data_IF_114337815453
#
_entry.id   IF_114337815453
#
_cell.length_a   1.000
_cell.length_b   1.000
_cell.length_c   1.000
_cell.angle_alpha   90.00
_cell.angle_beta   90.00
_cell.angle_gamma   90.00
#
_symmetry.space_group_name_H-M   'P 1'
#
loop_
_entity.id
_entity.type
_entity.pdbx_description
1 polymer ?
#
# COMPACT_ATOMS: atom_id res chain seq x y z
N UNK A 1 -8.64 20.34 -12.24
CA UNK A 1 -9.16 21.01 -11.10
C UNK A 1 -8.01 21.06 -10.42
N UNK A 2 -7.64 22.25 -9.66
CA UNK A 2 -6.67 23.13 -8.78
C UNK A 2 -6.45 21.85 -7.76
N UNK A 3 -5.44 21.38 -7.26
CA UNK A 3 -5.47 20.41 -6.30
C UNK A 3 -5.65 21.71 -4.54
N UNK A 4 -6.73 21.03 -3.81
CA UNK A 4 -6.74 21.37 -2.73
C UNK A 4 -5.59 21.16 -2.05
N UNK A 5 -4.73 22.56 -0.70
CA UNK A 5 -3.74 22.83 -0.33
C UNK A 5 -4.12 21.94 0.91
N UNK A 6 -3.85 20.75 1.64
CA UNK A 6 -4.18 21.03 2.67
C UNK A 6 -3.37 21.02 3.86
N UNK A 7 -1.51 20.69 3.17
CA UNK A 7 -0.23 21.13 4.13
C UNK A 7 0.35 22.18 3.35
N UNK A 8 1.23 22.56 4.01
CA UNK A 8 2.31 23.53 3.72
C UNK A 8 3.07 23.09 2.99
N UNK A 9 3.69 21.59 3.55
CA UNK A 9 4.68 20.86 2.97
C UNK A 9 4.15 20.43 1.18
N UNK A 10 2.80 19.91 1.24
CA UNK A 10 2.48 18.98 0.11
C UNK A 10 2.46 20.05 -1.20
N UNK A 11 2.81 19.56 -2.15
CA UNK A 11 2.38 20.52 -3.52
C UNK A 11 1.22 19.66 -3.93
N UNK A 12 -0.05 20.21 -3.95
CA UNK A 12 -0.94 19.49 -4.93
C UNK A 12 -0.73 18.66 -6.10
N UNK A 13 0.05 19.24 -6.87
CA UNK A 13 0.21 18.87 -8.34
C UNK A 13 1.32 17.47 -8.35
N UNK A 14 1.83 16.86 -7.35
CA UNK A 14 3.12 16.39 -6.71
C UNK A 14 2.37 15.81 -6.16
N UNK A 15 1.21 14.26 -6.34
CA UNK A 15 0.56 13.47 -5.42
C UNK A 15 0.89 12.14 -5.23
N UNK A 16 2.05 12.42 -5.29
CA UNK A 16 2.58 10.48 -5.55
C UNK A 16 3.78 10.53 -4.52
N UNK A 17 3.33 9.53 -3.76
CA UNK A 17 4.91 9.27 -2.58
C UNK A 17 5.25 7.65 -2.98
N UNK A 18 6.59 7.35 -2.28
CA UNK A 18 7.43 6.40 -2.44
C UNK A 18 6.49 6.07 -1.11
N UNK A 19 6.34 4.61 -0.91
CA UNK A 19 5.89 3.81 0.25
C UNK A 19 7.36 2.68 0.12
N UNK A 20 7.85 2.58 1.19
CA UNK A 20 9.43 2.46 1.62
C UNK A 20 8.89 0.74 1.81
N UNK A 21 7.74 0.23 1.96
CA UNK A 21 7.36 -1.10 2.02
C UNK A 21 7.44 -2.49 1.04
N UNK A 22 7.98 -2.10 0.73
CA UNK A 22 8.28 -3.05 -0.77
C UNK A 22 9.67 -2.58 -1.96
N UNK A 23 10.91 -2.14 -1.39
CA UNK A 23 11.51 -1.77 -1.61
C UNK A 23 12.44 -2.89 -2.51
N UNK A 24 13.00 -2.81 -3.39
CA UNK A 24 13.91 -4.14 -3.86
C UNK A 24 15.01 -4.60 -3.09
N UNK A 25 15.57 -6.07 -2.97
CA UNK A 25 16.04 -6.84 -2.47
C UNK A 25 17.02 -7.61 -2.92
N UNK A 26 18.18 -7.93 -2.58
CA UNK A 26 19.64 -8.48 -3.10
C UNK A 26 19.23 -10.14 -3.44
N UNK A 27 18.19 -10.24 -2.32
CA UNK A 27 17.58 -11.36 -2.45
C UNK A 27 16.46 -12.09 -2.19
N UNK A 28 16.23 -12.97 -1.06
CA UNK A 28 14.57 -12.88 -0.82
C UNK A 28 14.07 -12.96 0.36
N UNK A 29 15.27 -12.35 1.63
CA UNK A 29 15.21 -11.88 2.57
C UNK A 29 14.92 -10.48 2.73
N UNK A 30 13.72 -10.23 3.54
CA UNK A 30 13.28 -8.95 3.35
C UNK A 30 13.88 -7.53 4.35
N UNK A 31 14.86 -8.20 4.85
CA UNK A 31 15.67 -7.61 5.40
C UNK A 31 16.79 -6.82 4.69
N UNK A 32 17.58 -7.58 3.68
CA UNK A 32 18.49 -7.42 2.20
C UNK A 32 17.73 -6.88 1.56
N UNK A 33 17.72 -5.38 2.21
CA UNK A 33 17.77 -4.17 0.78
C UNK A 33 18.53 -3.85 -0.12
N UNK A 34 17.92 -3.94 -1.69
CA UNK A 34 19.53 -3.21 -2.27
C UNK A 34 19.53 -1.89 -2.00
N UNK A 35 20.50 -1.12 -1.49
CA UNK A 35 20.96 0.12 -1.28
C UNK A 35 21.27 0.98 -2.23
N UNK A 36 21.84 0.34 -3.24
CA UNK A 36 22.38 0.81 -4.56
C UNK A 36 21.05 1.52 -4.93
N UNK A 37 20.20 0.09 -5.95
CA UNK A 37 18.94 0.54 -6.38
C UNK A 37 18.33 1.81 -5.56
N UNK A 38 18.03 1.35 -4.22
CA UNK A 38 16.96 2.38 -3.77
C UNK A 38 18.04 3.85 -4.25
N UNK A 39 19.11 4.08 -4.26
CA UNK A 39 19.47 5.32 -4.43
C UNK A 39 19.32 5.75 -5.58
N UNK A 40 19.80 4.86 -6.88
CA UNK A 40 19.00 5.44 -8.21
C UNK A 40 17.46 5.61 -8.16
N UNK A 41 16.45 5.38 -7.41
CA UNK A 41 15.55 5.25 -7.44
C UNK A 41 14.88 6.10 -6.98
N UNK A 42 15.46 7.19 -5.67
CA UNK A 42 15.29 7.94 -4.93
C UNK A 42 15.82 9.10 -5.73
N UNK A 43 16.85 8.84 -6.12
CA UNK A 43 17.86 9.98 -7.09
C UNK A 43 16.65 10.63 -8.21
N UNK A 44 16.16 9.56 -9.17
CA UNK A 44 14.81 9.32 -10.22
C UNK A 44 13.79 10.21 -9.55
N UNK A 45 13.40 9.56 -8.51
CA UNK A 45 12.05 10.51 -8.00
C UNK A 45 12.10 11.79 -7.69
N UNK A 46 13.48 11.97 -6.84
CA UNK A 46 13.28 13.82 -6.32
C UNK A 46 13.79 14.23 -7.76
N UNK A 47 14.70 13.87 -8.36
CA UNK A 47 15.13 14.53 -10.04
C UNK A 47 13.14 14.95 -10.88
N UNK A 48 12.76 14.16 -10.84
CA UNK A 48 11.36 13.99 -10.80
C UNK A 48 10.36 15.42 -10.33
N UNK A 49 10.92 15.77 -9.07
CA UNK A 49 10.19 16.82 -8.06
C UNK A 49 9.06 15.95 -7.26
N UNK A 50 9.40 14.52 -7.45
CA UNK A 50 8.53 14.09 -5.79
C UNK A 50 9.64 14.09 -4.93
N UNK A 51 8.97 13.57 -3.97
CA UNK A 51 9.47 14.22 -2.56
C UNK A 51 9.18 13.50 -1.08
N UNK A 52 7.97 12.69 -0.96
CA UNK A 52 7.17 12.26 0.00
C UNK A 52 7.76 10.76 -0.16
N UNK A 53 8.11 10.14 1.45
CA UNK A 53 8.35 9.25 1.61
C UNK A 53 7.61 8.32 2.96
N UNK A 54 7.11 7.07 2.72
CA UNK A 54 6.50 6.58 3.70
C UNK A 54 7.24 5.55 4.26
N UNK A 55 7.21 5.65 5.84
CA UNK A 55 8.12 4.58 5.91
C UNK A 55 7.76 3.77 7.62
N UNK A 56 8.03 3.11 8.31
CA UNK A 56 7.68 2.10 9.63
C UNK A 56 8.68 1.58 10.29
N UNK A 57 8.96 1.59 11.49
CA UNK A 57 9.91 0.93 11.99
C UNK A 57 9.82 -0.75 11.85
N UNK A 58 8.10 -1.39 11.22
CA UNK A 58 8.46 -2.77 10.96
C UNK A 58 8.53 -3.38 9.89
N UNK A 59 8.69 -2.32 9.15
CA UNK A 59 9.41 -2.38 7.57
C UNK A 59 10.42 -2.66 7.06
N UNK A 60 10.10 -4.73 5.88
CA UNK A 60 11.85 -4.59 5.87
C UNK A 60 12.73 -5.12 7.47
N UNK A 61 11.85 -5.67 7.92
CA UNK A 61 12.11 -6.06 9.61
C UNK A 61 13.24 -5.00 10.66
N UNK A 62 13.01 -3.77 10.21
CA UNK A 62 13.49 -2.29 10.96
C UNK A 62 14.48 -1.54 10.20
N UNK A 63 14.83 -2.53 8.30
CA UNK A 63 15.92 -1.86 7.76
C UNK A 63 15.34 -0.76 6.58
N UNK A 64 13.64 -0.91 6.50
CA UNK A 64 13.40 0.33 5.89
C UNK A 64 13.77 1.61 6.70
N UNK A 65 13.90 1.78 7.57
CA UNK A 65 14.24 3.44 8.18
C UNK A 65 15.69 3.85 8.16
N UNK A 66 16.53 2.74 8.27
CA UNK A 66 17.71 2.84 7.73
C UNK A 66 18.18 2.86 6.43
N UNK A 67 17.21 3.16 5.55
CA UNK A 67 17.20 2.90 4.14
C UNK A 67 17.04 4.28 3.54
N UNK A 68 16.16 4.85 4.18
CA UNK A 68 15.24 6.51 4.51
C UNK A 68 16.95 7.15 4.87
N UNK A 69 17.54 6.79 6.18
CA UNK A 69 18.95 7.42 6.43
C UNK A 69 19.78 7.25 5.38
N UNK A 70 20.49 6.12 5.35
CA UNK A 70 21.45 6.44 3.92
C UNK A 70 21.20 6.54 1.99
N UNK A 71 19.73 6.65 2.18
CA UNK A 71 19.73 6.89 0.57
C UNK A 71 18.82 8.52 0.60
N UNK A 72 18.40 8.85 1.64
CA UNK A 72 17.86 9.65 1.75
C UNK A 72 18.43 10.97 2.69
N UNK A 73 17.84 10.92 4.03
CA UNK A 73 18.76 11.82 5.01
C UNK A 73 19.84 12.12 5.08
N UNK A 74 20.90 11.45 4.53
CA UNK A 74 22.18 11.49 4.62
C UNK A 74 23.01 12.21 3.33
N UNK A 75 22.18 12.21 2.30
CA UNK A 75 22.00 12.76 0.87
C UNK A 75 21.47 14.01 0.45
N UNK A 76 20.42 14.31 0.97
CA UNK A 76 19.29 15.60 0.76
C UNK A 76 18.89 16.29 1.59
N UNK A 77 19.10 17.84 1.52
CA UNK A 77 18.71 18.87 2.70
C UNK A 77 17.55 18.10 3.21
N UNK A 78 17.39 17.98 4.63
CA UNK A 78 15.80 17.97 5.61
C UNK A 78 14.59 18.06 4.72
N UNK A 79 14.51 19.64 4.65
CA UNK A 79 13.82 20.77 3.96
C UNK A 79 13.03 20.18 2.22
N UNK A 80 13.88 19.61 1.63
CA UNK A 80 13.74 18.79 0.57
C UNK A 80 12.82 17.76 0.21
N UNK A 81 12.27 17.10 1.32
CA UNK A 81 11.48 15.89 1.45
C UNK A 81 10.66 15.87 2.47
N UNK A 82 9.17 15.07 2.32
CA UNK A 82 8.79 15.10 3.08
C UNK A 82 8.37 13.23 3.58
N UNK A 83 8.39 13.22 4.69
CA UNK A 83 8.67 11.79 5.51
C UNK A 83 7.90 11.54 6.58
N UNK A 84 7.10 10.77 6.43
CA UNK A 84 5.85 9.83 7.00
C UNK A 84 6.72 8.36 7.93
N UNK A 85 6.86 8.90 9.29
CA UNK A 85 7.15 7.63 9.84
C UNK A 85 5.86 6.98 11.00
N UNK A 86 5.69 6.23 11.53
CA UNK A 86 4.56 5.36 12.35
C UNK A 86 4.90 4.77 13.54
N UNK A 87 3.87 4.84 14.71
CA UNK A 87 4.33 4.44 15.88
C UNK A 87 3.23 2.89 15.75
N UNK A 88 4.33 2.05 15.48
CA UNK A 88 3.74 0.26 15.60
C UNK A 88 3.44 -0.60 16.72
N UNK A 89 2.38 -0.93 16.84
CA UNK A 89 1.74 -1.59 18.17
C UNK A 89 3.23 -2.47 18.40
N UNK A 90 3.45 -3.32 17.67
CA UNK A 90 4.66 -4.37 18.04
C UNK A 90 5.74 -3.46 18.63
N UNK A 91 6.05 -2.66 18.82
CA UNK A 91 7.28 -1.73 19.15
C UNK A 91 7.04 -1.30 20.65
N UNK A 92 6.10 -1.02 21.12
CA UNK A 92 6.03 -0.28 22.38
C UNK A 92 4.89 -1.39 23.52
N UNK A 93 5.20 -0.81 24.61
CA UNK A 93 3.98 -1.68 25.69
C UNK A 93 3.28 -1.07 26.38
N UNK A 94 3.49 -0.11 26.82
CA UNK A 94 3.07 1.05 28.24
C UNK A 94 3.58 2.35 27.05
N UNK A 95 3.29 3.26 28.25
CA UNK A 95 3.67 4.49 28.42
C UNK A 95 4.84 4.69 27.69
N UNK A 96 5.68 4.91 29.00
CA UNK A 96 6.93 5.05 28.94
C UNK A 96 8.03 4.40 27.83
N UNK A 97 7.80 3.41 27.02
CA UNK A 97 8.24 2.99 26.24
C UNK A 97 8.03 3.99 24.69
N UNK A 98 7.10 4.91 24.89
CA UNK A 98 6.74 5.61 23.51
C UNK A 98 7.93 6.41 22.89
N UNK A 99 8.09 7.52 24.32
CA UNK A 99 9.15 8.47 23.48
C UNK A 99 10.33 8.04 23.42
N UNK A 100 10.96 7.31 23.88
CA UNK A 100 12.60 6.64 23.52
C UNK A 100 12.30 5.85 22.49
N UNK A 101 11.38 4.79 22.23
CA UNK A 101 10.95 4.59 20.26
C UNK A 101 10.99 5.22 19.70
N UNK A 102 10.42 6.37 19.97
CA UNK A 102 10.21 7.77 18.62
C UNK A 102 11.63 8.51 17.96
N UNK A 103 12.50 8.38 19.86
CA UNK A 103 13.90 9.36 19.95
C UNK A 103 14.47 8.33 18.72
N UNK A 104 14.48 7.14 19.20
CA UNK A 104 15.25 5.84 18.37
C UNK A 104 14.89 5.91 16.66
N UNK A 105 13.69 6.25 16.54
CA UNK A 105 13.11 6.92 14.90
C UNK A 105 13.96 7.36 14.47
N UNK A 106 14.17 8.72 15.22
CA UNK A 106 14.69 9.92 14.73
C UNK A 106 16.19 9.69 14.06
N UNK A 107 16.96 9.10 15.87
CA UNK A 107 18.28 8.77 15.57
C UNK A 107 18.00 7.90 13.85
N UNK A 108 17.74 6.50 13.77
CA UNK A 108 17.79 5.62 12.93
C UNK A 108 17.34 6.22 11.39
N UNK A 109 16.50 7.22 12.10
CA UNK A 109 15.92 7.92 10.15
C UNK A 109 17.25 9.01 10.30
N UNK A 110 18.00 9.55 10.78
CA UNK A 110 18.78 10.56 10.77
C UNK A 110 18.29 11.78 10.26
N UNK A 111 17.54 11.91 11.17
CA UNK A 111 16.67 13.39 11.11
C UNK A 111 15.80 14.28 12.26
N UNK A 112 15.89 15.58 12.70
CA UNK A 112 15.46 16.10 14.08
C UNK A 112 14.13 15.92 14.05
N UNK A 113 13.29 15.48 13.04
CA UNK A 113 11.77 15.91 13.05
C UNK A 113 11.16 14.84 11.65
N UNK A 114 9.91 14.23 12.24
CA UNK A 114 9.16 13.97 10.73
C UNK A 114 8.29 14.77 10.23
N UNK A 115 7.65 14.77 9.32
CA UNK A 115 6.54 15.53 8.58
C UNK A 115 4.91 15.14 9.04
N UNK A 116 4.87 13.51 9.21
CA UNK A 116 3.89 12.77 9.11
C UNK A 116 4.26 11.92 10.31
N UNK A 117 3.47 11.67 11.34
CA UNK A 117 3.51 10.55 12.52
C UNK A 117 2.10 10.44 12.57
N UNK A 118 2.16 8.63 12.40
CA UNK A 118 0.87 7.99 12.25
C UNK A 118 1.20 7.23 13.20
N UNK A 119 -0.07 6.89 14.41
CA UNK A 119 -0.31 5.53 15.01
C UNK A 119 -0.84 4.41 14.07
N UNK A 120 0.48 3.45 14.07
CA UNK A 120 0.30 2.42 12.69
C UNK A 120 -1.24 1.37 12.90
N UNK A 121 -1.66 1.20 12.07
CA UNK A 121 -2.53 -0.14 11.52
C UNK A 121 -3.64 -0.10 12.43
N UNK A 122 -4.57 0.55 13.06
CA UNK A 122 -5.21 0.72 13.63
C UNK A 122 -6.33 0.07 13.53
N UNK A 123 -6.96 -0.94 14.46
CA UNK A 123 -7.90 -1.75 13.95
C UNK A 123 -8.95 -1.67 15.59
N UNK A 124 -9.90 -2.03 15.38
CA UNK A 124 -10.52 -2.82 17.15
C UNK A 124 -10.00 -3.51 18.01
N UNK A 125 -8.57 -4.53 18.03
CA UNK A 125 -8.00 -5.79 18.47
C UNK A 125 -6.89 -4.18 19.00
N UNK A 126 -6.18 -3.23 18.48
CA UNK A 126 -5.02 -2.21 19.26
C UNK A 126 -5.13 -1.33 19.87
N UNK A 127 -6.85 -0.60 19.36
CA UNK A 127 -6.69 0.61 19.48
C UNK A 127 -6.74 0.57 20.98
N UNK A 128 -7.43 -0.29 21.52
CA UNK A 128 -7.62 0.32 23.34
C UNK A 128 -5.81 0.21 24.16
N UNK A 129 -4.98 -0.64 23.11
CA UNK A 129 -3.40 -0.16 23.67
C UNK A 129 -2.97 1.42 23.52
N UNK A 130 -3.38 1.77 22.13
CA UNK A 130 -2.68 3.40 21.82
C UNK A 130 -3.74 4.41 22.72
N UNK A 131 -5.01 3.79 23.58
CA UNK A 131 -6.02 4.98 24.54
C UNK A 131 -5.11 4.52 25.48
N UNK A 132 -4.48 3.64 26.16
CA UNK A 132 -4.38 3.04 27.40
C UNK A 132 -3.03 3.82 27.64
N UNK A 133 -2.24 3.97 27.41
CA UNK A 133 -0.74 4.17 27.21
C UNK A 133 -0.79 5.49 26.19
N UNK A 134 -1.52 6.87 26.50
CA UNK A 134 -1.68 8.08 25.80
C UNK A 134 -1.21 7.85 24.60
N UNK A 135 -0.92 7.27 23.91
CA UNK A 135 -0.50 7.79 22.54
C UNK A 135 -0.81 8.53 21.89
N UNK A 136 -1.74 9.15 21.89
CA UNK A 136 -2.06 10.78 21.06
C UNK A 136 -1.69 12.20 21.98
N UNK A 137 -1.68 11.94 22.88
CA UNK A 137 -1.05 12.69 23.53
C UNK A 137 0.55 13.11 23.86
N UNK A 138 1.00 11.73 23.48
CA UNK A 138 2.66 12.10 23.97
C UNK A 138 3.08 12.46 22.25
N UNK A 139 2.22 11.87 21.28
CA UNK A 139 2.36 12.75 20.00
C UNK A 139 2.16 14.31 19.85
N UNK A 140 1.07 14.40 20.44
CA UNK A 140 0.74 15.94 20.17
C UNK A 140 2.37 16.75 21.21
N UNK A 141 2.35 16.17 22.19
CA UNK A 141 3.67 16.83 23.10
C UNK A 141 5.12 16.95 21.89
N UNK A 142 5.34 15.60 21.34
CA UNK A 142 6.58 15.61 20.45
C UNK A 142 6.03 16.90 19.68
N UNK A 143 5.22 16.45 18.76
CA UNK A 143 4.76 18.26 18.11
C UNK A 143 4.40 18.88 18.52
N UNK A 144 3.97 19.97 19.90
CA UNK A 144 4.79 20.83 20.66
C UNK A 144 5.96 21.21 20.82
N UNK A 145 7.06 19.88 20.53
CA UNK A 145 8.52 20.05 20.85
C UNK A 145 8.83 20.68 19.16
N UNK A 146 8.39 20.42 18.49
CA UNK A 146 8.80 20.64 16.80
C UNK A 146 9.60 19.38 16.51
N UNK A 147 9.23 18.13 16.94
CA UNK A 147 9.45 16.64 16.32
C UNK A 147 8.61 16.46 15.66
N UNK A 148 7.03 16.41 15.74
CA UNK A 148 6.65 16.03 14.17
C UNK A 148 5.72 16.91 14.36
N UNK A 149 5.50 17.03 12.68
CA UNK A 149 4.67 18.34 12.04
C UNK A 149 3.08 18.33 12.61
N UNK A 150 2.66 16.44 11.83
CA UNK A 150 1.29 16.17 11.49
C UNK A 150 1.07 15.28 12.08
N UNK A 151 0.07 14.37 13.51
CA UNK A 151 -0.26 13.90 13.53
C UNK A 151 -1.99 13.02 12.91
N UNK A 152 -1.30 12.22 13.22
CA UNK A 152 -2.64 11.20 12.67
C UNK A 152 -2.60 9.86 12.77
N UNK A 153 -3.37 8.73 11.56
CA UNK A 153 -3.09 7.38 11.79
C UNK A 153 -3.34 6.50 10.33
N UNK A 154 -2.74 5.57 10.42
CA UNK A 154 -3.20 4.32 9.45
C UNK A 154 -4.26 3.45 9.76
N UNK A 155 -5.53 2.72 9.09
CA UNK A 155 -7.06 2.51 9.52
C UNK A 155 -6.73 1.12 8.81
N UNK A 156 -7.24 0.12 9.39
CA UNK A 156 -7.37 -0.95 8.91
C UNK A 156 -8.58 -1.87 9.40
N UNK A 157 -9.67 -1.21 9.49
CA UNK A 157 -11.22 -2.08 10.25
C UNK A 157 -12.47 -0.83 9.50
N UNK A 158 -13.55 -1.05 10.16
CA UNK A 158 -14.75 -0.73 9.13
C UNK A 158 -15.23 0.84 9.55
N UNK A 159 -15.97 1.17 8.64
CA UNK A 159 -16.28 2.77 8.98
C UNK A 159 -16.62 3.51 10.01
N UNK A 160 -18.00 2.62 11.05
CA UNK A 160 -17.91 2.89 11.95
C UNK A 160 -17.30 2.78 13.13
N UNK A 161 -16.25 2.23 13.02
CA UNK A 161 -15.17 2.71 13.79
C UNK A 161 -14.44 3.26 13.73
N UNK A 162 -14.04 4.06 12.23
CA UNK A 162 -13.27 5.07 11.87
C UNK A 162 -13.85 6.23 12.64
N UNK A 163 -14.96 6.18 12.01
CA UNK A 163 -15.94 7.65 12.74
C UNK A 163 -16.29 7.12 14.23
N UNK A 164 -16.24 6.45 15.36
CA UNK A 164 -15.98 6.54 16.39
C UNK A 164 -14.19 6.94 16.69
N UNK A 165 -13.22 6.17 16.47
CA UNK A 165 -11.62 7.24 16.58
C UNK A 165 -11.95 8.91 15.93
N UNK A 166 -12.08 9.36 15.33
CA UNK A 166 -12.22 10.53 14.59
C UNK A 166 -13.15 11.65 15.86
N UNK A 167 -14.10 10.97 16.44
CA UNK A 167 -15.06 11.53 17.61
C UNK A 167 -14.22 11.48 18.64
N UNK A 168 -13.23 10.52 19.30
CA UNK A 168 -12.16 10.40 20.17
C UNK A 168 -11.57 10.99 20.15
N UNK A 169 -11.08 11.14 18.87
CA UNK A 169 -9.15 12.34 18.42
C UNK A 169 -9.70 13.25 17.25
N UNK A 170 -10.12 14.62 17.58
CA UNK A 170 -10.48 15.64 17.18
C UNK A 170 -9.41 16.06 16.42
N UNK A 171 -8.56 16.24 17.30
CA UNK A 171 -6.88 16.88 16.63
C UNK A 171 -6.36 15.55 15.48
N UNK A 172 -7.14 14.93 15.38
CA UNK A 172 -6.35 13.64 14.05
C UNK A 172 -6.52 15.06 13.05
N UNK A 173 -5.09 15.11 11.95
CA UNK A 173 -4.77 15.90 11.37
C UNK A 173 -4.85 15.32 9.90
N UNK A 174 -4.55 13.75 9.58
CA UNK A 174 -4.40 13.16 8.10
C UNK A 174 -5.22 11.50 9.07
N UNK A 175 -5.59 10.57 7.79
CA UNK A 175 -6.12 9.22 7.81
C UNK A 175 -5.34 8.88 6.46
N UNK A 176 -5.05 7.54 7.02
CA UNK A 176 -4.52 6.72 6.06
C UNK A 176 -5.20 5.36 5.72
N UNK A 177 -5.77 5.43 4.52
CA UNK A 177 -6.47 4.45 4.26
C UNK A 177 -6.49 3.79 2.91
N UNK A 178 -6.61 2.24 3.07
CA UNK A 178 -6.85 1.46 1.58
C UNK A 178 -7.82 1.83 0.98
N UNK A 179 -7.08 2.44 -0.24
CA UNK A 179 -8.32 3.27 -1.59
C UNK A 179 -7.89 2.80 -3.06
N UNK A 180 -8.59 1.97 -3.50
CA UNK A 180 -8.57 1.68 -5.28
C UNK A 180 -10.02 1.15 -5.47
N UNK A 181 -10.15 1.21 -7.08
CA UNK A 181 -11.47 1.29 -7.67
C UNK A 181 -11.70 -0.73 -7.42
N UNK A 182 -11.04 -1.32 -7.42
CA UNK A 182 -11.51 -3.03 -6.82
C UNK A 182 -12.23 -3.25 -4.76
N UNK A 183 -11.80 -2.63 -4.18
CA UNK A 183 -12.02 -2.41 -3.49
C UNK A 183 -13.06 -1.64 -2.83
N UNK A 184 -13.38 -1.17 -3.47
CA UNK A 184 -14.23 0.46 -3.21
C UNK A 184 -15.77 0.13 -2.69
N UNK A 185 -16.48 -1.08 -3.35
CA UNK A 185 -17.55 -1.54 -2.44
C UNK A 185 -17.13 -2.95 -1.89
N UNK A 186 -16.23 -3.56 -1.49
CA UNK A 186 -15.45 -4.51 -0.72
C UNK A 186 -16.52 -4.62 0.77
N UNK A 187 -17.06 -5.33 1.57
CA UNK A 187 -17.53 -5.15 2.48
C UNK A 187 -16.85 -5.98 3.48
N UNK A 188 -15.47 -5.96 3.19
CA UNK A 188 -14.63 -6.06 4.32
C UNK A 188 -13.61 -4.78 4.21
N UNK A 189 -13.11 -3.98 2.96
CA UNK A 189 -12.41 -2.68 3.39
C UNK A 189 -13.26 -1.56 3.76
N UNK A 190 -14.43 -1.52 2.73
CA UNK A 190 -15.23 -0.61 3.01
C UNK A 190 -14.55 1.04 2.17
N UNK A 191 -13.52 0.82 1.11
CA UNK A 191 -13.29 2.02 0.75
C UNK A 191 -13.51 3.16 0.50
N UNK A 192 -14.72 3.43 -0.05
CA UNK A 192 -16.11 4.39 -0.40
C UNK A 192 -16.63 4.88 0.89
N UNK A 193 -16.75 4.15 1.61
CA UNK A 193 -17.41 4.49 3.23
C UNK A 193 -16.11 5.07 4.05
N UNK A 194 -15.14 4.65 3.96
CA UNK A 194 -14.47 5.28 4.93
C UNK A 194 -13.84 6.37 4.35
N UNK A 195 -13.89 6.21 2.76
CA UNK A 195 -13.46 7.91 1.88
C UNK A 195 -14.65 9.02 2.74
N UNK A 196 -16.00 8.56 2.86
CA UNK A 196 -16.92 9.36 2.80
C UNK A 196 -17.27 9.68 4.69
N UNK A 197 -16.52 8.91 5.04
CA UNK A 197 -16.21 9.46 6.63
C UNK A 197 -15.14 10.43 6.50
N UNK A 198 -14.06 10.15 6.07
CA UNK A 198 -13.06 11.14 6.11
C UNK A 198 -13.19 12.79 5.62
N UNK A 199 -13.98 12.42 4.37
CA UNK A 199 -14.77 13.62 3.95
C UNK A 199 -15.71 14.14 4.99
N UNK A 200 -16.58 13.74 5.32
CA UNK A 200 -17.37 14.18 6.58
C UNK A 200 -16.93 14.84 7.55
N UNK A 201 -15.73 14.40 8.24
CA UNK A 201 -14.69 15.02 8.84
C UNK A 201 -13.87 15.92 8.43
N UNK A 202 -13.84 16.70 7.52
CA UNK A 202 -12.58 17.33 6.58
C UNK A 202 -11.20 17.05 7.03
N UNK A 203 -11.10 15.20 6.54
CA UNK A 203 -9.38 14.80 7.17
C UNK A 203 -9.45 14.50 5.58
N UNK A 204 -8.04 15.07 5.23
CA UNK A 204 -7.26 14.98 4.05
C UNK A 204 -6.88 12.99 4.38
N UNK A 205 -6.87 12.39 3.24
CA UNK A 205 -6.68 11.11 3.05
C UNK A 205 -5.43 10.81 2.18
N UNK A 206 -4.48 9.74 2.90
CA UNK A 206 -3.20 9.60 2.43
C UNK A 206 -3.61 8.14 2.08
N UNK A 207 -3.80 7.82 0.64
CA UNK A 207 -3.85 6.12 0.47
C UNK A 207 -2.78 5.67 0.01
N UNK A 208 -3.39 4.29 1.17
CA UNK A 208 -2.44 3.13 0.63
C UNK A 208 -3.17 1.82 -0.03
N UNK A 209 -2.27 1.54 -0.64
CA UNK A 209 -2.82 -0.06 -1.35
C UNK A 209 -3.60 0.65 -2.61
N UNK A 210 -3.34 1.54 -3.83
CA UNK A 210 -3.45 1.67 -4.61
C UNK A 210 -3.73 1.21 -5.96
N UNK A 211 -2.64 -0.01 -5.89
CA UNK A 211 -2.69 -0.79 -7.40
C UNK A 211 -2.84 -2.23 -5.84
N UNK A 212 -3.24 -2.35 -4.69
CA UNK A 212 -3.45 -3.70 -4.42
C UNK A 212 -2.77 -4.64 -4.46
N UNK A 213 -1.55 -3.85 -3.76
CA UNK A 213 -0.34 -5.30 -3.51
C UNK A 213 0.37 -5.53 -5.07
N UNK A 214 -0.03 -4.69 -6.00
CA UNK A 214 0.57 -4.82 -7.31
C UNK A 214 -0.44 -6.12 -8.30
N UNK A 215 -1.74 -6.14 -7.60
CA UNK A 215 -2.85 -6.51 -8.51
C UNK A 215 -3.67 -6.47 -9.46
N UNK A 216 -3.76 -4.78 -9.51
CA UNK A 216 -4.22 -4.01 -10.37
C UNK A 216 -3.57 -3.44 -11.03
N UNK A 217 -1.98 -3.83 -11.24
CA UNK A 217 -1.20 -3.69 -12.07
C UNK A 217 -0.98 -4.22 -13.40
N UNK A 218 -1.35 -5.90 -12.51
CA UNK A 218 -1.05 -7.08 -13.51
C UNK A 218 -2.30 -7.77 -13.70
N UNK A 219 -3.03 -7.12 -14.32
CA UNK A 219 -4.72 -7.64 -14.57
C UNK A 219 -4.77 -9.18 -15.78
N UNK A 220 -5.56 -9.75 -15.48
CA UNK A 220 -5.76 -11.15 -15.64
C UNK A 220 -6.28 -10.44 -17.77
N UNK A 221 -5.65 -11.31 -18.39
CA UNK A 221 -5.91 -11.04 -20.12
C UNK A 221 -7.30 -10.47 -20.27
N UNK A 222 -8.02 -11.33 -19.69
CA UNK A 222 -9.52 -10.56 -19.94
C UNK A 222 -9.57 -9.15 -19.92
N UNK A 223 -9.55 -8.66 -18.45
CA UNK A 223 -9.67 -7.68 -17.72
C UNK A 223 -8.65 -6.62 -18.40
N UNK A 224 -7.67 -7.02 -18.67
CA UNK A 224 -6.87 -5.97 -19.49
C UNK A 224 -7.37 -5.69 -21.12
N UNK A 225 -7.88 -6.90 -21.26
CA UNK A 225 -8.38 -6.28 -23.03
C UNK A 225 -9.54 -5.34 -22.88
N UNK A 226 -9.84 -5.08 -21.30
CA UNK A 226 -10.91 -3.99 -21.62
C UNK A 226 -10.69 -2.54 -21.79
N UNK A 227 -9.14 -2.55 -21.15
CA UNK A 227 -8.30 -1.37 -20.82
C UNK A 227 -7.94 -1.12 -22.21
N UNK A 228 -7.51 -1.79 -23.04
CA UNK A 228 -6.80 -1.83 -24.37
C UNK A 228 -7.96 -1.32 -25.42
N UNK A 229 -9.34 -1.76 -25.15
CA UNK A 229 -10.45 -1.62 -26.53
C UNK A 229 -10.64 -0.02 -25.69
N UNK A 230 -10.70 0.65 -24.69
CA UNK A 230 -10.93 1.76 -24.18
C UNK A 230 -9.64 2.57 -24.92
N UNK A 231 -8.15 2.33 -24.67
CA UNK A 231 -7.49 2.92 -25.25
C UNK A 231 -7.57 3.00 -26.65
N UNK A 232 -7.82 1.82 -27.40
CA UNK A 232 -8.05 2.14 -28.80
C UNK A 232 -9.00 2.73 -29.35
N UNK A 233 -10.32 3.11 -28.65
CA UNK A 233 -11.26 3.91 -28.97
C UNK A 233 -11.00 5.54 -28.78
N UNK A 234 -10.26 5.26 -27.72
CA UNK A 234 -9.43 6.94 -27.22
C UNK A 234 -8.69 7.03 -28.32
N UNK A 235 -7.51 6.80 -28.82
CA UNK A 235 -6.62 7.01 -29.87
C UNK A 235 -7.61 7.20 -31.22
N UNK A 236 -8.56 6.67 -31.31
CA UNK A 236 -9.22 7.00 -32.99
C UNK A 236 -9.82 7.89 -32.93
N UNK A 237 -10.47 8.59 -31.67
CA UNK A 237 -10.94 10.22 -31.05
C UNK A 237 -10.20 10.93 -31.49
N UNK A 238 -8.56 10.97 -30.74
CA UNK A 238 -7.74 11.98 -30.29
C UNK A 238 -6.48 12.06 -31.11
N UNK A 239 -6.21 10.73 -31.72
CA UNK A 239 -5.27 10.98 -32.55
C UNK A 239 -3.99 10.47 -31.43
N UNK A 240 -4.01 9.57 -30.64
CA UNK A 240 -3.20 9.37 -29.94
C UNK A 240 -1.64 7.95 -30.27
N UNK A 241 -0.94 7.97 -30.04
CA UNK A 241 -0.44 6.71 -30.36
C UNK A 241 -0.50 5.79 -29.61
N UNK A 242 -0.48 4.27 -29.95
CA UNK A 242 -0.60 3.75 -29.43
C UNK A 242 1.01 2.75 -28.65
N UNK A 243 1.82 3.69 -28.41
CA UNK A 243 3.26 3.65 -27.71
C UNK A 243 2.84 4.30 -26.21
N UNK A 244 1.58 5.07 -26.33
CA UNK A 244 1.20 6.07 -25.28
C UNK A 244 0.51 5.22 -24.02
N UNK A 245 0.07 3.92 -24.54
CA UNK A 245 -0.94 3.50 -23.90
C UNK A 245 -0.97 3.04 -22.18
N UNK A 246 -1.41 4.18 -21.48
CA UNK A 246 -1.17 3.68 -20.02
C UNK A 246 -1.42 2.75 -19.84
N UNK A 247 -0.32 2.27 -18.50
CA UNK A 247 -0.75 1.15 -17.86
C UNK A 247 -1.61 0.73 -16.84
N UNK A 248 -2.30 -0.80 -16.71
CA UNK A 248 -2.93 -1.16 -15.92
C UNK A 248 -3.00 0.04 -14.00
N UNK A 249 -2.13 0.06 -13.78
CA UNK A 249 -1.04 0.93 -12.21
C UNK A 249 -1.33 1.94 -13.01
N UNK A 250 -1.42 2.74 -14.40
CA UNK A 250 -1.72 4.25 -14.01
C UNK A 250 -2.88 4.29 -14.17
N UNK A 251 -4.01 3.62 -14.55
CA UNK A 251 -5.32 3.95 -14.28
C UNK A 251 -5.51 3.76 -12.80
N UNK A 252 -5.39 2.62 -12.12
CA UNK A 252 -5.22 2.61 -10.65
C UNK A 252 -4.44 3.99 -9.68
N UNK A 253 -3.75 3.96 -10.16
CA UNK A 253 -3.43 5.31 -9.57
C UNK A 253 -3.91 6.70 -9.49
N UNK A 254 -4.42 7.06 -11.30
CA UNK A 254 -5.27 7.72 -11.51
C UNK A 254 -6.13 8.17 -10.64
N UNK A 255 -7.34 6.94 -10.71
CA UNK A 255 -8.17 6.81 -9.86
C UNK A 255 -8.04 7.08 -8.12
N UNK A 256 -7.42 6.78 -7.96
CA UNK A 256 -7.21 6.80 -6.20
C UNK A 256 -7.19 8.21 -6.11
N UNK A 257 -6.15 9.14 -6.89
CA UNK A 257 -5.60 10.67 -6.81
C UNK A 257 -6.63 11.47 -7.65
N UNK A 258 -7.87 11.06 -8.09
CA UNK A 258 -9.29 11.45 -8.50
C UNK A 258 -9.86 12.08 -7.81
N UNK A 259 -9.71 12.34 -6.48
CA UNK A 259 -10.75 12.28 -5.25
C UNK A 259 -10.44 13.05 -4.38
N UNK A 260 -11.25 13.94 -4.16
CA UNK A 260 -10.88 15.72 -3.38
C UNK A 260 -9.89 15.48 -2.16
N UNK A 261 -10.22 14.58 -1.36
CA UNK A 261 -9.93 14.28 -0.36
C UNK A 261 -8.36 13.99 -0.15
N UNK A 262 -8.11 13.19 -1.29
CA UNK A 262 -7.03 12.63 -1.62
C UNK A 262 -6.05 13.48 -1.31
N UNK A 263 -4.94 13.67 -0.53
CA UNK A 263 -3.22 14.57 -0.30
C UNK A 263 -1.89 14.02 -1.34
N UNK A 264 -2.02 12.39 -0.87
CA UNK A 264 -1.23 11.57 -1.22
C UNK A 264 -1.27 9.95 -1.78
N UNK A 265 -0.75 9.52 -2.62
CA UNK A 265 -1.34 8.30 -3.18
C UNK A 265 0.37 7.68 -3.10
N UNK A 266 0.33 6.54 -2.19
CA UNK A 266 1.84 5.77 -1.63
C UNK A 266 1.41 5.01 -2.91
N UNK A 267 2.83 4.82 -3.30
CA UNK A 267 2.62 3.62 -4.53
C UNK A 267 4.23 2.42 -3.94
N UNK A 268 4.03 1.33 -3.58
CA UNK A 268 5.15 0.43 -3.34
C UNK A 268 5.96 0.43 -4.50
N UNK A 269 7.04 0.90 -4.85
CA UNK A 269 7.63 0.74 -6.36
C UNK A 269 9.18 -0.21 -5.97
N UNK A 270 9.12 -1.42 -6.60
CA UNK A 270 10.21 -2.17 -6.51
C UNK A 270 11.45 -2.17 -7.18
N UNK A 271 11.05 -1.73 -8.15
CA UNK A 271 12.39 -1.33 -9.51
C UNK A 271 11.93 0.13 -9.89
N UNK A 272 13.36 0.15 -11.24
CA UNK A 272 13.24 1.62 -11.77
C UNK A 272 12.32 1.81 -12.73
N UNK A 273 11.73 0.84 -13.40
CA UNK A 273 10.26 0.88 -14.36
C UNK A 273 8.79 1.17 -13.64
N UNK A 274 8.93 0.68 -12.47
CA UNK A 274 7.82 1.16 -11.79
C UNK A 274 8.11 2.63 -11.21
N UNK A 275 9.41 3.09 -11.13
CA UNK A 275 9.39 4.42 -10.67
C UNK A 275 8.88 5.41 -11.48
N UNK A 276 9.70 4.83 -13.21
CA UNK A 276 9.32 5.94 -14.47
C UNK A 276 7.30 5.83 -14.83
N UNK A 277 7.58 4.64 -14.67
CA UNK A 277 5.73 4.59 -15.25
C UNK A 277 5.09 5.14 -14.31
N UNK A 278 5.20 5.67 -12.99
CA UNK A 278 4.23 6.15 -11.17
C UNK A 278 4.90 7.47 -12.03
N UNK A 279 6.03 7.61 -11.98
CA UNK A 279 6.47 9.30 -12.15
C UNK A 279 5.56 9.74 -13.89
N UNK A 280 5.20 9.57 -14.62
CA UNK A 280 5.15 9.56 -15.69
C UNK A 280 3.28 9.51 -15.81
N UNK A 281 2.75 9.23 -14.70
CA UNK A 281 1.24 8.98 -14.85
C UNK A 281 1.08 10.37 -14.13
N UNK A 282 2.06 10.78 -12.93
CA UNK A 282 1.20 11.77 -12.60
C UNK A 282 2.17 13.20 -12.39
N UNK A 283 3.60 13.17 -13.71
CA UNK A 283 3.93 14.32 -14.36
C UNK A 283 2.83 15.22 -15.00
N UNK A 284 1.86 14.41 -15.77
CA UNK A 284 0.60 15.32 -16.82
C UNK A 284 -0.44 14.54 -16.12
N UNK A 285 -0.72 14.68 -14.63
CA UNK A 285 -2.06 14.13 -14.27
C UNK A 285 -3.18 14.53 -14.76
N UNK A 286 -3.98 13.29 -15.33
CA UNK A 286 -5.06 13.78 -15.92
C UNK A 286 -5.86 12.76 -14.52
N UNK A 287 -7.25 13.37 -14.07
CA UNK A 287 -8.00 12.69 -13.19
C UNK A 287 -8.98 11.83 -14.15
N UNK A 288 -9.11 10.51 -13.96
CA UNK A 288 -10.37 9.55 -14.39
C UNK A 288 -11.12 10.25 -14.78
N UNK A 289 -11.72 10.05 -16.52
CA UNK A 289 -12.58 10.39 -17.05
C UNK A 289 -14.09 8.98 -16.76
N UNK A 290 -15.39 9.54 -17.34
CA UNK A 290 -16.18 8.66 -16.78
C UNK A 290 -16.32 7.70 -17.70
N UNK A 291 -15.49 7.68 -19.40
CA UNK A 291 -15.53 6.53 -19.80
C UNK A 291 -14.34 5.38 -19.34
N UNK A 292 -13.42 5.73 -19.05
CA UNK A 292 -11.93 4.94 -17.83
C UNK A 292 -12.79 4.43 -16.57
N UNK A 293 -13.56 5.52 -16.02
CA UNK A 293 -14.21 4.73 -14.48
C UNK A 293 -15.03 3.36 -14.68
N UNK A 294 -16.19 3.95 -15.89
CA UNK A 294 -16.87 2.74 -16.51
C UNK A 294 -16.27 1.63 -16.48
N UNK A 295 -14.86 1.33 -17.46
CA UNK A 295 -13.68 0.86 -18.17
C UNK A 295 -13.51 -0.25 -16.26
N UNK A 296 -12.84 0.83 -15.50
CA UNK A 296 -12.44 0.27 -14.48
C UNK A 296 -13.87 -0.50 -13.66
N UNK A 297 -14.77 -0.62 -13.56
CA UNK A 297 -16.01 -1.32 -13.02
C UNK A 297 -16.02 -2.75 -13.33
N UNK A 298 -15.80 -2.70 -15.30
CA UNK A 298 -16.14 -3.72 -16.06
C UNK A 298 -14.95 -4.31 -15.40
N UNK A 299 -13.45 -4.01 -15.34
CA UNK A 299 -12.21 -4.77 -14.70
C UNK A 299 -12.70 -5.13 -13.52
N UNK A 300 -13.12 -4.76 -12.49
CA UNK A 300 -13.96 -4.72 -11.18
C UNK A 300 -14.26 -6.23 -11.13
N UNK A 301 -15.48 -5.90 -11.81
CA UNK A 301 -16.37 -7.54 -12.20
C UNK A 301 -15.81 -8.77 -12.69
N UNK A 302 -15.08 -8.58 -13.87
CA UNK A 302 -14.25 -9.57 -14.36
C UNK A 302 -13.02 -10.04 -13.54
N UNK A 303 -12.43 -9.26 -12.56
CA UNK A 303 -11.72 -9.91 -11.58
C UNK A 303 -12.38 -10.59 -10.58
N UNK A 304 -13.99 -10.46 -9.63
CA UNK A 304 -14.46 -10.59 -9.04
C UNK A 304 -15.50 -11.88 -9.44
N UNK A 305 -14.92 -12.91 -10.19
CA UNK A 305 -15.46 -13.98 -10.82
C UNK A 305 -15.72 -15.13 -9.70
N UNK A 306 -16.90 -15.59 -9.58
CA UNK A 306 -16.82 -16.53 -9.17
C UNK A 306 -16.01 -17.72 -8.48
N UNK A 307 -15.53 -17.88 -7.28
CA UNK A 307 -14.44 -18.85 -7.30
C UNK A 307 -12.85 -18.84 -7.00
N UNK A 308 -12.83 -17.46 -7.46
CA UNK A 308 -11.45 -16.59 -7.26
C UNK A 308 -10.97 -16.65 -6.04
N UNK A 309 -9.93 -16.12 -5.84
CA UNK A 309 -9.24 -16.11 -4.65
C UNK A 309 -9.01 -14.60 -4.25
N UNK A 310 -9.87 -13.65 -3.59
CA UNK A 310 -9.17 -12.55 -3.44
C UNK A 310 -8.07 -12.15 -3.02
N UNK A 311 -6.95 -12.85 -3.09
CA UNK A 311 -5.40 -12.68 -2.03
C UNK A 311 -4.55 -11.28 -3.44
N UNK A 312 -4.53 -10.57 -2.59
CA UNK A 312 -3.97 -9.06 -3.29
C UNK A 312 -2.09 -9.29 -2.96
N UNK A 313 -1.82 -10.77 -2.79
CA UNK A 313 0.09 -11.01 -2.82
C UNK A 313 0.83 -9.89 -2.42
N UNK A 314 0.23 -9.49 -0.89
CA UNK A 314 0.93 -8.89 0.14
C UNK A 314 2.01 -9.60 0.67
N UNK A 315 2.21 -10.92 0.69
CA UNK A 315 2.99 -11.88 0.63
C UNK A 315 3.15 -11.88 2.95
N UNK A 316 2.64 -11.15 3.37
CA UNK A 316 2.61 -11.09 4.71
C UNK A 316 2.20 -12.21 5.24
N UNK A 317 1.86 -13.42 4.93
CA UNK A 317 1.79 -14.43 5.64
C UNK A 317 2.62 -15.93 5.28
N UNK A 318 3.50 -15.08 4.24
CA UNK A 318 4.77 -16.35 3.97
C UNK A 318 5.50 -16.35 4.79
N UNK A 319 6.21 -15.33 5.82
CA UNK A 319 6.87 -14.90 6.49
C UNK A 319 7.00 -15.99 7.80
N UNK A 320 5.84 -16.50 8.43
CA UNK A 320 5.26 -16.75 9.67
C UNK A 320 5.04 -18.18 9.12
N UNK A 321 4.99 -18.47 8.16
CA UNK A 321 4.39 -20.10 7.53
C UNK A 321 5.37 -21.23 8.12
N UNK A 322 5.07 -21.86 9.35
CA UNK A 322 6.14 -23.13 9.77
C UNK A 322 7.09 -23.79 8.41
N UNK A 323 5.76 -24.17 7.51
CA UNK A 323 5.99 -25.31 6.13
C UNK A 323 6.51 -24.32 4.97
N UNK A 324 6.64 -22.63 5.38
CA UNK A 324 7.57 -22.26 4.20
C UNK A 324 6.81 -22.27 2.47
N UNK A 325 5.10 -22.32 3.15
CA UNK A 325 4.17 -22.16 1.63
C UNK A 325 4.33 -20.93 1.05
N UNK A 326 4.92 -20.94 -0.30
CA UNK A 326 4.62 -19.43 -0.66
C UNK A 326 3.15 -19.20 -1.15
N UNK A 327 2.42 -19.12 -0.21
CA UNK A 327 0.61 -18.82 -0.01
C UNK A 327 0.16 -18.05 -1.10
N UNK A 328 0.84 -16.77 -1.28
CA UNK A 328 0.08 -15.54 -2.63
C UNK A 328 0.55 -16.10 -4.18
N UNK A 329 1.40 -17.00 -3.91
CA UNK A 329 1.80 -17.82 -5.21
C UNK A 329 1.30 -18.88 -5.82
N UNK A 330 1.03 -19.56 -4.78
CA UNK A 330 -0.17 -20.60 -4.93
C UNK A 330 -1.74 -20.21 -5.23
N UNK A 331 -1.84 -19.27 -4.53
CA UNK A 331 -3.26 -18.55 -5.03
C UNK A 331 -3.49 -17.82 -5.90
N UNK A 332 -2.33 -16.97 -6.16
CA UNK A 332 -2.18 -16.29 -7.93
C UNK A 332 -2.46 -17.63 -8.92
N UNK A 333 -1.65 -18.73 -8.90
CA UNK A 333 -1.51 -19.84 -9.73
C UNK A 333 -3.18 -20.58 -9.84
N UNK A 334 -4.22 -20.74 -8.76
CA UNK A 334 -5.52 -21.12 -8.40
C UNK A 334 -6.25 -20.27 -9.15
N UNK A 335 -6.05 -19.31 -8.93
CA UNK A 335 -6.58 -17.86 -9.89
C UNK A 335 -6.83 -17.84 -11.36
N UNK A 336 -4.96 -18.14 -11.89
CA UNK A 336 -4.86 -18.19 -13.19
C UNK A 336 -5.81 -19.51 -13.93
N UNK A 337 -5.38 -20.72 -13.16
CA UNK A 337 -5.86 -21.98 -13.26
C UNK A 337 -7.25 -21.81 -14.03
N UNK A 338 -8.39 -21.12 -13.29
CA UNK A 338 -9.55 -20.80 -12.69
C UNK A 338 -10.38 -19.86 -14.24
N UNK A 339 -9.32 -19.13 -13.78
CA UNK A 339 -9.90 -18.38 -15.09
C UNK A 339 -9.31 -18.70 -16.53
N UNK A 340 -7.92 -19.41 -16.54
CA UNK A 340 -7.38 -20.11 -17.97
C UNK A 340 -7.02 -20.94 -17.73
N UNK A 341 -7.91 -21.97 -17.75
CA UNK A 341 -7.42 -23.53 -17.78
C UNK A 341 -6.06 -23.99 -18.59
N UNK A 342 -4.95 -24.18 -18.46
CA UNK A 342 -4.00 -24.01 -18.79
C UNK A 342 -2.87 -25.50 -18.07
N UNK A 343 -2.14 -26.16 -19.07
CA UNK A 343 -1.03 -26.88 -18.66
C UNK A 343 0.17 -25.94 -17.65
N UNK A 344 0.33 -24.72 -18.23
CA UNK A 344 0.88 -23.67 -17.24
C UNK A 344 1.02 -24.04 -15.84
N UNK A 345 -0.36 -23.60 -15.40
CA UNK A 345 -0.91 -23.75 -14.21
C UNK A 345 -0.23 -24.32 -13.24
N UNK A 346 0.19 -25.59 -13.56
CA UNK A 346 0.58 -26.82 -12.42
C UNK A 346 1.74 -26.58 -13.15
N UNK A 347 2.68 -26.47 -14.07
CA UNK A 347 3.63 -26.42 -14.28
C UNK A 347 4.44 -25.32 -12.95
N UNK A 348 3.79 -24.03 -12.96
CA UNK A 348 3.82 -23.16 -11.81
C UNK A 348 3.75 -23.19 -10.89
N UNK A 349 2.62 -24.17 -10.30
CA UNK A 349 2.23 -24.88 -9.38
C UNK A 349 3.89 -25.25 -8.66
N UNK A 350 4.24 -26.45 -9.48
CA UNK A 350 5.71 -27.19 -9.29
C UNK A 350 7.17 -26.44 -9.00
N UNK A 351 6.85 -25.73 -9.54
CA UNK A 351 7.96 -24.86 -9.62
C UNK A 351 8.12 -23.60 -8.35
N UNK A 352 6.50 -23.31 -8.01
CA UNK A 352 6.78 -22.28 -7.11
C UNK A 352 6.19 -23.40 -5.78
N UNK A 353 6.42 -24.40 -5.54
CA UNK A 353 6.43 -25.70 -4.65
C UNK A 353 7.33 -26.15 -4.35
N UNK A 354 8.71 -25.98 -5.39
CA UNK A 354 10.15 -26.86 -5.37
C UNK A 354 11.12 -26.04 -4.08
N UNK A 355 11.59 -26.79 -3.36
CA UNK A 355 11.83 -26.17 -2.02
C UNK A 355 11.61 -25.44 -1.41
N UNK A 356 10.11 -25.56 -1.46
CA UNK A 356 8.73 -25.04 -0.61
C UNK A 356 7.74 -25.59 -0.04
N UNK A 357 6.93 -25.22 0.61
CA UNK A 357 5.36 -26.53 0.88
C UNK A 357 4.58 -26.51 -0.35
N UNK A 358 4.19 -27.38 -0.29
CA UNK A 358 2.79 -27.35 -1.12
C UNK A 358 1.81 -26.84 -0.51
N UNK A 359 0.65 -26.92 -0.87
CA UNK A 359 -0.94 -26.55 0.00
C UNK A 359 -1.07 -27.54 0.94
N UNK A 360 -0.94 -28.41 0.69
CA UNK A 360 -1.36 -30.06 1.48
C UNK A 360 -0.49 -29.70 2.50
N UNK A 361 0.69 -29.65 2.71
CA UNK A 361 1.63 -29.49 3.66
C UNK A 361 1.48 -28.54 4.74
N UNK A 362 0.28 -27.83 4.77
CA UNK A 362 -0.63 -26.65 5.79
C UNK A 362 -1.12 -27.39 7.22
N UNK A 363 -0.06 -27.37 8.02
CA UNK A 363 -0.36 -27.70 9.37
C UNK A 363 -1.46 -27.12 10.21
N UNK A 364 -2.07 -25.70 9.37
CA UNK A 364 -3.08 -25.52 10.00
C UNK A 364 -3.13 -24.28 11.47
N UNK A 365 -1.91 -24.04 11.47
CA UNK A 365 -1.76 -22.92 12.81
C UNK A 365 -2.23 -22.05 12.65
N UNK A 366 -2.62 -21.50 11.50
CA UNK A 366 -3.26 -19.93 11.33
C UNK A 366 -2.55 -19.01 11.80
N UNK A 367 -1.19 -19.08 11.73
CA UNK A 367 -0.38 -17.43 11.35
C UNK A 367 -0.57 -16.82 10.38
N UNK A 368 -0.92 -17.54 9.63
CA UNK A 368 -0.81 -16.71 8.64
C UNK A 368 -2.45 -16.07 7.64
N UNK A 369 -3.26 -16.49 8.64
CA UNK A 369 -4.96 -16.02 8.64
C UNK A 369 -4.79 -14.84 9.68
N UNK A 370 -3.39 -14.75 10.65
CA UNK A 370 -3.54 -13.52 11.69
C UNK A 370 -2.78 -12.40 11.17
N UNK A 371 -2.06 -13.02 9.93
CA UNK A 371 -0.68 -11.61 9.08
C UNK A 371 -1.42 -10.88 8.21
N UNK A 372 -2.99 -11.59 7.36
CA UNK A 372 -3.61 -11.37 5.96
C UNK A 372 -4.45 -9.96 6.62
N UNK A 373 -4.36 -8.98 5.83
CA UNK A 373 -4.72 -7.54 5.72
C UNK A 373 -6.22 -7.96 5.24
N UNK A 374 -6.33 -8.83 4.51
CA UNK A 374 -7.71 -9.21 3.50
C UNK A 374 -8.74 -10.09 4.45
N UNK A 375 -8.03 -10.94 5.71
CA UNK A 375 -8.89 -11.67 6.01
C UNK A 375 -9.33 -12.89 5.66
N UNK A 376 -8.77 -13.26 4.61
CA UNK A 376 -8.95 -14.79 3.67
C UNK A 376 -8.49 -15.50 4.75
N UNK A 377 -9.38 -16.91 4.81
CA UNK A 377 -9.55 -18.01 5.06
C UNK A 377 -8.66 -18.86 4.66
N UNK A 378 -7.10 -18.72 5.09
CA UNK A 378 -5.96 -19.09 3.73
C UNK A 378 -5.94 -20.43 4.39
N UNK A 379 -6.38 -21.10 5.51
CA UNK A 379 -6.22 -22.76 5.52
C UNK A 379 -7.35 -23.55 4.89
N UNK A 380 -8.40 -22.76 4.88
CA UNK A 380 -9.57 -23.54 3.66
C UNK A 380 -9.23 -23.01 2.32
N UNK A 381 -8.85 -22.24 1.97
CA UNK A 381 -8.70 -22.07 0.95
C UNK A 381 -6.97 -22.86 -0.15
N UNK A 382 -6.25 -22.96 1.04
CA UNK A 382 -5.10 -23.94 0.53
C UNK A 382 -5.31 -25.03 0.42
N UNK A 383 -6.61 -25.51 1.21
CA UNK A 383 -7.68 -27.09 0.90
C UNK A 383 -7.92 -27.66 -0.68
N UNK A 384 -8.56 -25.95 -0.68
CA UNK A 384 -8.92 -25.93 -2.48
C UNK A 384 -7.59 -25.75 -3.13
N UNK A 385 -7.02 -25.01 -3.20
CA UNK A 385 -5.45 -25.20 -4.05
C UNK A 385 -5.08 -26.27 -4.03
N UNK A 386 -5.03 -27.37 -2.72
CA UNK A 386 -4.61 -28.53 -2.57
C UNK A 386 -5.62 -29.46 -4.02
N UNK A 387 -6.68 -29.67 -3.45
CA UNK A 387 -7.91 -30.59 -4.37
C UNK A 387 -7.63 -30.03 -5.74
N UNK A 388 -7.11 -28.45 -6.67
CA UNK A 388 -6.88 -28.46 -7.65
C UNK A 388 -5.37 -29.00 -8.56
N UNK A 389 -4.47 -29.22 -7.97
CA UNK A 389 -3.17 -29.43 -8.04
C UNK A 389 -2.71 -30.69 -7.98
N UNK A 390 -3.38 -31.32 -6.62
CA UNK A 390 -2.34 -32.28 -6.03
C UNK A 390 -3.41 -33.47 -5.61
#
# INVERSE_FOLDING_TARGET
MEGRKFFPELDPEKRLALGCMRLPLNGSSEGDIDMEKCKEMVDRFMEAGFNYFDTARVYHRGVSEKMIKECISDRYPRESFVLTDKLSDGCFRNEEDIRPLFEDQLKVLGVDYVDFYLMHALDKGNYDKYQRTHAWEIAQELKAEGKIRHVGFSFHDDAEFLEQILNDHPETEIVQIQFNYYDIDSPSVQSAKLYEICEKYDKPVLVMEPVRGGGLANLPAVAQDVLDKLYEKQCEEEGCSPEDHPSAASYALRFAASFPMVCMVLSGMGDMDMIENNIDTFTDFCPISEDELEALYKVKDLMKTPGLIPCTACHYCTEGCPQEIKIPDLFQNYNNNKLFPSWNSTMYYDINTRGAGKASDCIKCGKCEKACPQHLRIRDLLEKVAAEFE
#
